data_IF_849219504176
#
_entry.id   IF_849219504176
#
_cell.length_a   1.000
_cell.length_b   1.000
_cell.length_c   1.000
_cell.angle_alpha   90.00
_cell.angle_beta   90.00
_cell.angle_gamma   90.00
#
_symmetry.space_group_name_H-M   'P 1'
#
loop_
_entity.id
_entity.type
_entity.pdbx_description
1 polymer ?
#
# COMPACT_ATOMS: atom_id res chain seq x y z
N UNK A 1 -14.53 -20.57 -1.10
CA UNK A 1 -14.60 -18.75 -0.65
C UNK A 1 -13.55 -18.68 -0.34
N UNK A 2 -12.66 -18.11 -1.39
CA UNK A 2 -11.44 -17.85 -1.89
C UNK A 2 -11.10 -16.42 -0.88
N UNK A 3 -9.78 -16.68 -0.44
CA UNK A 3 -9.29 -15.70 0.19
C UNK A 3 -8.39 -14.71 -0.41
N UNK A 4 -8.90 -13.61 -0.79
CA UNK A 4 -8.76 -12.53 -2.05
C UNK A 4 -7.44 -11.69 -1.04
N UNK A 5 -6.11 -12.36 -1.26
CA UNK A 5 -5.03 -11.60 -1.16
C UNK A 5 -5.03 -10.34 -1.77
N UNK A 6 -5.94 -9.35 -0.69
CA UNK A 6 -5.96 -7.75 -0.86
C UNK A 6 -4.33 -7.08 -1.55
N UNK A 7 -3.64 -7.41 -2.55
CA UNK A 7 -2.78 -6.62 -2.97
C UNK A 7 -3.67 -5.21 -4.17
N UNK A 8 -4.45 -4.82 -3.83
CA UNK A 8 -5.16 -3.47 -4.27
C UNK A 8 -4.99 -2.35 -3.29
N UNK A 9 -5.15 -1.15 -4.26
CA UNK A 9 -5.08 0.05 -3.65
C UNK A 9 -6.47 0.05 -2.90
N UNK A 10 -6.56 0.85 -1.74
CA UNK A 10 -7.59 0.35 -1.02
C UNK A 10 -8.84 1.89 -1.44
N UNK A 11 -8.16 2.68 -2.37
CA UNK A 11 -9.01 4.13 -2.43
C UNK A 11 -9.56 3.43 -4.67
N UNK A 12 -8.63 3.10 -5.09
CA UNK A 12 -8.74 2.81 -7.07
C UNK A 12 -8.81 1.25 -6.88
N UNK A 13 -8.69 0.36 -6.24
CA UNK A 13 -8.72 -1.10 -6.38
C UNK A 13 -7.89 -1.68 -7.48
N UNK A 14 -6.93 -0.11 -7.47
CA UNK A 14 -5.74 -0.96 -8.45
C UNK A 14 -4.90 -1.86 -8.15
N UNK A 15 -4.81 -3.03 -8.98
CA UNK A 15 -3.51 -4.19 -8.57
C UNK A 15 -2.03 -3.94 -8.73
N UNK A 16 -1.87 -4.16 -6.93
CA UNK A 16 -0.67 -3.54 -6.56
C UNK A 16 0.37 -5.32 -6.15
N UNK A 17 1.17 -4.94 -7.80
CA UNK A 17 2.10 -6.00 -7.70
C UNK A 17 3.39 -6.10 -6.23
N UNK A 18 3.71 -7.09 -6.00
CA UNK A 18 4.99 -7.49 -4.53
C UNK A 18 6.03 -6.32 -4.90
N UNK A 19 5.98 -6.41 -6.50
CA UNK A 19 7.42 -6.04 -6.63
C UNK A 19 7.20 -4.00 -6.69
N UNK A 20 6.52 -4.13 -7.39
CA UNK A 20 5.72 -2.42 -7.37
C UNK A 20 5.65 -1.33 -6.30
N UNK A 21 6.12 0.04 -6.65
CA UNK A 21 5.96 1.08 -5.56
C UNK A 21 4.59 0.92 -4.60
N UNK A 22 4.34 0.59 -4.12
CA UNK A 22 3.22 0.76 -2.58
C UNK A 22 3.35 1.45 -1.80
N UNK A 23 2.02 2.37 -0.91
CA UNK A 23 2.16 2.98 0.17
C UNK A 23 1.69 2.18 1.04
N UNK A 24 1.95 2.12 2.63
CA UNK A 24 1.52 1.68 3.17
C UNK A 24 1.20 2.50 4.37
N UNK A 25 0.33 2.68 5.14
CA UNK A 25 0.24 3.07 6.75
C UNK A 25 0.59 2.03 7.85
N UNK A 26 0.72 2.99 9.14
CA UNK A 26 1.03 1.44 10.22
C UNK A 26 -0.36 0.51 10.35
N UNK A 27 -1.61 0.55 10.12
CA UNK A 27 -2.75 -0.19 10.21
C UNK A 27 -3.05 -0.85 9.21
N UNK A 28 -1.97 -0.67 8.15
CA UNK A 28 -1.73 -2.19 6.82
C UNK A 28 -2.38 -1.52 5.77
N UNK A 29 -3.31 -0.49 5.41
CA UNK A 29 -3.87 0.40 4.59
C UNK A 29 -2.98 0.27 3.47
N UNK A 30 -3.17 -0.62 2.40
CA UNK A 30 -2.25 0.02 0.83
C UNK A 30 -3.17 0.74 0.04
N UNK A 31 -1.74 1.84 -0.98
CA UNK A 31 -2.39 2.60 -1.85
C UNK A 31 -1.49 2.96 -2.57
N UNK A 32 -1.97 2.73 -4.31
CA UNK A 32 -0.79 3.10 -5.27
C UNK A 32 0.37 4.41 -5.18
N UNK A 33 1.22 4.16 -5.47
CA UNK A 33 2.17 5.90 -5.85
C UNK A 33 1.20 7.13 -5.91
N UNK A 34 0.26 6.75 -7.45
CA UNK A 34 -0.70 7.53 -7.16
C UNK A 34 -1.34 7.98 -6.35
N UNK A 35 -2.77 7.61 -5.37
CA UNK A 35 -3.41 7.68 -4.88
C UNK A 35 -2.62 7.93 -3.66
N UNK A 36 -1.64 8.01 -3.26
CA UNK A 36 -0.92 8.67 -1.95
C UNK A 36 0.14 9.71 -2.65
N UNK A 37 0.28 10.16 -3.61
CA UNK A 37 0.72 11.15 -3.73
C UNK A 37 -0.48 12.25 -3.93
N UNK A 38 -1.81 11.83 -4.83
CA UNK A 38 -3.49 12.69 -3.89
C UNK A 38 -3.59 12.88 -2.77
N UNK A 39 -3.12 12.18 -1.96
CA UNK A 39 -3.57 11.84 -0.42
C UNK A 39 -2.48 12.95 0.15
N UNK A 40 -1.55 13.02 -0.35
CA UNK A 40 -0.47 13.80 0.36
C UNK A 40 0.60 13.20 1.10
N UNK A 41 0.37 12.04 0.67
CA UNK A 41 1.15 10.76 1.54
C UNK A 41 0.13 10.80 3.38
N UNK A 42 -0.88 10.90 3.28
CA UNK A 42 -1.66 10.74 4.36
C UNK A 42 -3.20 9.83 4.63
N UNK A 43 -2.97 8.59 4.90
CA UNK A 43 -3.77 7.89 4.80
C UNK A 43 -5.51 8.21 4.84
N UNK A 44 -6.57 8.40 4.39
CA UNK A 44 -7.71 8.90 4.48
C UNK A 44 -8.44 8.27 5.34
N UNK A 45 -8.09 7.12 5.12
CA UNK A 45 -8.98 5.96 6.38
C UNK A 45 -8.42 5.79 8.07
N UNK A 46 -7.19 6.38 7.89
CA UNK A 46 -6.34 6.21 9.41
C UNK A 46 -6.13 7.70 10.04
N UNK A 47 -5.81 8.51 9.33
CA UNK A 47 -5.27 9.74 9.20
C UNK A 47 -3.83 9.70 9.69
N UNK A 48 -3.27 8.76 9.40
CA UNK A 48 -1.82 8.45 9.80
C UNK A 48 -0.65 8.33 8.49
N UNK A 49 0.59 9.03 8.61
CA UNK A 49 1.13 8.90 7.64
C UNK A 49 1.59 7.54 6.56
N UNK A 50 1.47 7.98 5.24
CA UNK A 50 1.53 6.64 4.39
C UNK A 50 3.24 7.02 4.27
N UNK A 51 3.79 5.81 4.15
CA UNK A 51 4.91 5.44 4.02
C UNK A 51 5.59 4.29 2.77
N UNK A 52 6.24 4.33 2.09
CA UNK A 52 6.70 3.46 0.85
C UNK A 52 6.76 2.16 1.48
N UNK A 53 6.18 0.96 1.02
CA UNK A 53 6.04 -0.22 1.55
C UNK A 53 6.97 -0.71 1.53
N UNK A 54 8.25 -1.18 1.91
CA UNK A 54 9.10 -2.21 2.05
C UNK A 54 9.10 -3.03 1.24
N UNK A 55 10.16 -3.16 -0.02
CA UNK A 55 10.05 -4.24 -0.66
C UNK A 55 11.17 -5.88 -0.05
N UNK A 56 10.00 -6.71 -0.41
CA UNK A 56 10.84 -7.56 0.14
C UNK A 56 12.18 -8.18 -0.50
N UNK A 57 13.03 -6.96 0.68
CA UNK A 57 14.67 -7.77 -0.05
C UNK A 57 14.73 -9.48 0.29
N UNK A 58 15.50 -9.27 -0.72
CA UNK A 58 15.78 -11.22 -1.25
C UNK A 58 17.05 -10.81 0.18
N UNK A 59 16.42 -11.27 1.20
CA UNK A 59 17.62 -11.34 2.48
C UNK A 59 17.18 -10.35 3.70
N UNK A 60 16.73 -11.14 5.01
CA UNK A 60 17.20 -11.06 6.00
C UNK A 60 16.45 -12.18 6.46
N UNK A 61 17.69 -13.04 7.61
CA UNK A 61 18.27 -14.48 7.86
C UNK A 61 17.54 -15.46 7.16
#
# INVERSE_FOLDING_TARGET
MTLEMRGECERCGAGLAPDEAAWICVYECTFCTECADLLQQVCPNCGGELVRRPRPATGDA
#
